data_IF_403414166989
#
_entry.id   IF_403414166989
#
_cell.length_a   1.000
_cell.length_b   1.000
_cell.length_c   1.000
_cell.angle_alpha   90.00
_cell.angle_beta   90.00
_cell.angle_gamma   90.00
#
_symmetry.space_group_name_H-M   'P 1'
#
loop_
_entity.id
_entity.type
_entity.pdbx_description
1 polymer ?
#
# COMPACT_ATOMS: atom_id res chain seq x y z
N UNK A 1 21.45 12.14 -14.02
CA UNK A 1 20.58 11.46 -14.67
C UNK A 1 19.28 11.44 -13.28
N UNK A 2 18.25 11.39 -14.03
CA UNK A 2 16.71 10.67 -13.18
C UNK A 2 16.90 9.81 -12.22
N UNK A 3 16.34 9.27 -11.24
CA UNK A 3 16.27 8.32 -10.36
C UNK A 3 14.65 7.80 -10.81
N UNK A 4 14.39 6.89 -11.38
CA UNK A 4 13.00 6.44 -11.80
C UNK A 4 12.36 4.98 -11.08
N UNK A 5 11.46 5.15 -9.98
CA UNK A 5 10.86 3.78 -9.48
C UNK A 5 9.93 2.70 -11.09
N UNK A 6 10.12 1.96 -11.13
CA UNK A 6 9.31 1.28 -12.01
C UNK A 6 7.99 0.70 -11.00
N UNK A 7 6.71 1.27 -11.05
CA UNK A 7 6.03 1.14 -10.74
C UNK A 7 4.42 0.44 -11.13
N UNK A 8 5.12 -0.09 -12.71
CA UNK A 8 4.18 -0.82 -13.86
C UNK A 8 3.82 -1.93 -13.79
N UNK A 9 4.48 -2.89 -12.63
CA UNK A 9 3.61 -4.37 -12.32
C UNK A 9 2.62 -4.65 -12.23
N UNK A 10 1.94 -4.21 -11.52
CA UNK A 10 0.22 -3.60 -11.48
C UNK A 10 -0.34 -2.68 -12.23
N UNK A 11 -1.78 -2.89 -12.15
CA UNK A 11 -2.67 -1.35 -12.69
C UNK A 11 -2.61 -1.00 -11.67
N UNK A 12 -3.08 0.28 -12.23
CA UNK A 12 -3.37 1.90 -11.09
C UNK A 12 -4.24 1.77 -10.00
N UNK A 13 -5.15 0.61 -10.36
CA UNK A 13 -6.45 0.60 -9.01
C UNK A 13 -5.71 -0.37 -7.94
N UNK A 14 -5.14 0.73 -6.72
CA UNK A 14 -4.20 -0.02 -5.56
C UNK A 14 -5.06 -0.66 -4.52
N UNK A 15 -6.43 0.17 -4.46
CA UNK A 15 -7.82 -0.42 -3.22
C UNK A 15 -8.75 -1.13 -3.65
N UNK A 16 -8.86 -2.35 -3.69
CA UNK A 16 -10.13 -3.45 -4.17
C UNK A 16 -11.42 -3.03 -3.97
N UNK A 17 -12.09 -3.00 -4.46
CA UNK A 17 -14.12 -2.44 -4.61
C UNK A 17 -14.56 -3.04 -2.99
N UNK A 18 -15.15 -2.09 -2.74
CA UNK A 18 -15.59 -2.43 -1.62
C UNK A 18 -14.82 -2.52 -0.37
N UNK A 19 -14.18 -1.47 0.03
CA UNK A 19 -13.34 -1.38 1.42
C UNK A 19 -13.71 0.12 1.77
N UNK A 20 -14.02 0.41 2.66
CA UNK A 20 -15.06 1.38 3.62
C UNK A 20 -14.01 2.71 3.19
N UNK A 21 -14.80 3.93 3.24
CA UNK A 21 -13.64 4.78 3.40
C UNK A 21 -12.82 4.95 4.65
N UNK A 22 -13.44 4.43 5.72
CA UNK A 22 -12.82 4.83 6.75
C UNK A 22 -11.84 4.00 7.21
N UNK A 23 -11.69 2.80 6.50
CA UNK A 23 -10.04 1.94 6.70
C UNK A 23 -9.07 2.19 5.53
N UNK A 24 -9.36 2.99 4.41
CA UNK A 24 -8.39 2.92 3.71
C UNK A 24 -6.75 4.10 3.99
N UNK A 25 -6.81 5.13 5.41
CA UNK A 25 -5.88 5.83 5.84
C UNK A 25 -5.52 5.17 7.01
N UNK A 26 -5.68 3.90 7.48
CA UNK A 26 -4.99 3.13 8.57
C UNK A 26 -4.23 2.08 7.71
N UNK A 27 -3.37 1.66 8.68
CA UNK A 27 -2.46 0.43 8.18
C UNK A 27 -3.15 -0.47 7.68
N UNK A 28 -4.16 -1.23 8.15
CA UNK A 28 -4.73 -2.02 7.25
C UNK A 28 -5.58 -2.02 6.52
N UNK A 29 -5.72 -0.84 6.13
CA UNK A 29 -6.11 -0.33 4.46
C UNK A 29 -5.14 0.45 3.65
N UNK A 30 -3.76 -0.16 3.95
CA UNK A 30 -2.82 -0.05 2.66
C UNK A 30 -3.41 -1.05 1.31
N UNK A 31 -2.76 0.31 0.53
CA UNK A 31 -3.20 -0.26 -0.75
C UNK A 31 -2.40 -0.94 -1.73
N UNK A 32 -2.02 -1.91 -2.69
CA UNK A 32 -1.21 -2.40 -3.30
C UNK A 32 -1.02 -1.85 -4.29
N UNK A 33 0.33 -2.05 -4.68
CA UNK A 33 1.26 -1.23 -5.84
C UNK A 33 1.90 -1.76 -6.57
N UNK A 34 2.31 -1.44 -7.55
CA UNK A 34 3.58 -2.61 -8.40
C UNK A 34 5.13 -2.20 -7.82
N UNK A 35 5.39 -1.29 -6.94
CA UNK A 35 5.85 -1.23 -5.65
C UNK A 35 5.89 -1.20 -4.47
N UNK A 36 5.69 -1.86 -3.37
CA UNK A 36 5.72 -1.63 -2.02
C UNK A 36 6.65 -1.19 -1.28
N UNK A 37 6.12 -0.51 -0.36
CA UNK A 37 7.68 -0.21 0.34
C UNK A 37 7.29 0.04 1.97
N UNK A 38 7.85 -0.61 2.77
CA UNK A 38 7.45 -0.26 4.01
C UNK A 38 6.28 -0.88 4.35
N UNK A 39 5.74 -2.41 3.89
CA UNK A 39 4.64 -2.81 4.21
C UNK A 39 3.72 -1.65 3.59
N UNK A 40 4.01 -0.49 3.18
CA UNK A 40 3.13 0.80 2.91
C UNK A 40 2.79 1.10 4.09
N UNK A 41 3.03 1.57 4.99
CA UNK A 41 2.83 2.02 6.44
C UNK A 41 3.81 2.72 6.89
N UNK A 42 2.86 3.79 7.71
CA UNK A 42 4.26 4.86 8.36
C UNK A 42 3.21 4.53 10.20
N UNK A 43 3.89 4.99 11.07
CA UNK A 43 3.82 5.55 12.27
C UNK A 43 3.88 6.91 12.66
N UNK A 44 3.19 7.58 13.41
CA UNK A 44 2.81 8.58 14.21
C UNK A 44 3.11 8.72 15.85
N UNK A 45 4.02 9.11 16.26
CA UNK A 45 3.93 9.49 17.40
C UNK A 45 3.73 10.69 18.17
N UNK A 46 2.22 10.61 18.81
CA UNK A 46 1.18 12.01 19.00
C UNK A 46 1.30 11.74 21.23
N UNK A 47 1.27 13.19 21.46
CA UNK A 47 1.45 13.55 22.98
C UNK A 47 -0.06 14.49 22.61
N UNK A 48 -1.14 14.02 23.53
CA UNK A 48 -2.22 15.06 23.73
C UNK A 48 -2.87 14.74 21.97
N UNK A 49 -2.70 16.04 21.53
CA UNK A 49 -2.72 16.04 19.81
C UNK A 49 -1.70 16.34 19.15
N UNK A 50 -0.87 16.91 19.44
CA UNK A 50 0.56 16.73 18.82
C UNK A 50 1.30 16.09 18.70
N UNK A 51 1.48 16.32 17.21
CA UNK A 51 2.26 15.30 15.93
C UNK A 51 4.04 15.57 16.84
N UNK A 52 4.62 13.86 17.45
CA UNK A 52 5.64 14.20 18.26
C UNK A 52 6.94 13.83 16.72
N UNK A 53 6.79 12.85 16.08
CA UNK A 53 7.12 12.14 15.37
C UNK A 53 6.92 11.29 14.21
N UNK A 54 7.32 11.08 13.44
CA UNK A 54 7.09 10.10 12.46
C UNK A 54 7.98 9.12 12.32
N UNK A 55 7.65 7.73 11.95
CA UNK A 55 8.79 6.21 11.76
C UNK A 55 9.43 7.13 10.46
N UNK A 56 8.76 7.34 9.65
CA UNK A 56 9.59 8.76 8.42
C UNK A 56 9.13 9.52 8.10
N UNK A 57 9.41 10.87 6.61
CA UNK A 57 9.13 11.66 6.41
C UNK A 57 8.09 11.14 5.25
N UNK A 58 7.12 11.42 5.58
CA UNK A 58 6.14 11.32 4.41
C UNK A 58 6.22 12.29 3.48
N UNK A 59 6.25 11.94 2.44
CA UNK A 59 6.79 12.79 0.65
C UNK A 59 5.33 13.73 0.52
N UNK A 60 5.36 14.41 0.80
CA UNK A 60 4.61 15.41 0.28
C UNK A 60 3.12 15.61 0.76
N UNK A 61 2.65 14.67 2.12
CA UNK A 61 1.73 14.58 2.37
C UNK A 61 1.22 15.98 3.60
N UNK A 62 0.64 16.85 3.38
CA UNK A 62 -0.08 17.62 4.18
C UNK A 62 -1.30 17.36 5.28
N UNK A 63 -1.10 17.41 6.88
CA UNK A 63 -2.05 17.18 7.64
C UNK A 63 -2.98 18.41 7.86
N UNK A 64 -4.85 17.59 8.12
CA UNK A 64 -5.27 18.18 8.84
C UNK A 64 -5.39 17.17 9.80
N UNK A 65 -5.38 18.16 11.21
CA UNK A 65 -5.54 17.64 12.69
C UNK A 65 -6.64 18.10 13.55
N UNK A 66 -7.68 16.77 13.72
CA UNK A 66 -8.90 16.94 13.80
C UNK A 66 -8.62 16.31 15.51
N UNK A 67 -7.73 15.67 15.86
CA UNK A 67 -7.48 15.00 17.28
C UNK A 67 -8.02 15.27 18.40
N UNK A 68 -8.73 14.91 19.27
CA UNK A 68 -9.30 15.45 21.34
C UNK A 68 -8.38 14.69 21.45
N UNK A 69 -7.88 15.13 23.13
CA UNK A 69 -7.16 14.34 23.98
C UNK A 69 -7.93 13.81 25.34
N UNK A 70 -8.32 12.96 25.92
CA UNK A 70 -8.69 13.08 26.72
C UNK A 70 -9.80 11.57 26.67
N UNK A 71 -9.47 10.66 25.95
CA UNK A 71 -10.07 9.29 25.93
C UNK A 71 -9.65 8.11 26.94
N UNK A 72 -10.04 7.38 26.87
CA UNK A 72 -9.86 6.20 27.85
C UNK A 72 -8.80 4.88 26.73
N UNK A 73 -9.11 5.13 25.27
CA UNK A 73 -8.57 4.32 24.20
C UNK A 73 -8.65 5.17 22.96
N UNK A 74 -7.06 4.25 22.31
CA UNK A 74 -7.39 4.97 21.07
C UNK A 74 -8.48 4.80 20.16
N UNK A 75 -8.97 5.82 19.76
CA UNK A 75 -10.26 6.04 18.72
C UNK A 75 -10.16 6.64 17.33
N UNK A 76 -8.82 6.83 16.91
CA UNK A 76 -8.31 7.48 15.94
C UNK A 76 -8.45 6.80 14.72
N UNK A 77 -8.78 7.70 14.21
CA UNK A 77 -9.02 7.26 12.22
C UNK A 77 -8.03 8.35 11.42
N UNK A 78 -7.40 7.77 10.28
CA UNK A 78 -6.51 8.25 9.85
C UNK A 78 -7.26 8.14 8.28
N UNK A 79 -8.02 9.46 7.63
CA UNK A 79 -8.56 9.14 5.78
C UNK A 79 -7.37 9.97 4.99
N UNK A 80 -6.99 9.34 4.24
CA UNK A 80 -6.15 9.23 3.06
C UNK A 80 -6.34 8.43 1.58
N UNK A 81 -6.68 8.94 0.85
CA UNK A 81 -6.92 8.43 -0.65
C UNK A 81 -5.13 8.15 -1.50
N UNK A 82 -5.23 6.48 -2.17
CA UNK A 82 -4.12 6.46 -2.92
C UNK A 82 -3.74 7.93 -3.64
N UNK A 83 -2.69 8.02 -3.83
CA UNK A 83 -2.25 9.23 -4.64
C UNK A 83 -2.42 10.40 -3.99
N UNK A 84 -2.90 10.71 -2.92
CA UNK A 84 -3.18 12.12 -2.03
C UNK A 84 -2.40 12.44 -1.46
N UNK A 85 -1.76 13.93 -1.45
CA UNK A 85 -1.25 14.45 -0.76
C UNK A 85 -1.78 15.81 0.69
N UNK A 86 -2.92 15.45 0.68
CA UNK A 86 -3.43 15.82 1.71
C UNK A 86 -3.97 14.68 3.47
N UNK A 87 -4.01 14.05 3.97
CA UNK A 87 -3.93 13.35 4.71
C UNK A 87 -5.52 14.37 6.23
N UNK A 88 -6.20 13.45 6.35
CA UNK A 88 -6.80 13.87 7.51
C UNK A 88 -6.72 13.07 8.69
N UNK A 89 -6.21 13.51 10.28
CA UNK A 89 -6.54 12.35 11.59
C UNK A 89 -7.65 12.87 12.70
N UNK A 90 -8.55 12.29 12.92
CA UNK A 90 -9.51 12.62 13.57
C UNK A 90 -9.69 11.56 15.07
N UNK A 91 -10.40 12.13 15.79
CA UNK A 91 -10.62 10.89 16.82
C UNK A 91 -10.21 11.26 17.95
N UNK A 92 -10.53 10.47 18.90
CA UNK A 92 -9.96 10.85 20.55
C UNK A 92 -8.60 9.94 20.68
N UNK A 93 -7.83 10.18 21.03
CA UNK A 93 -6.76 10.11 22.27
C UNK A 93 -6.49 9.92 23.54
N UNK A 94 -5.56 8.47 24.19
CA UNK A 94 -5.82 8.57 25.73
C UNK A 94 -4.74 10.03 26.04
N UNK A 95 -5.61 10.16 27.26
CA UNK A 95 -4.54 11.69 27.92
C UNK A 95 -3.34 11.09 28.49
N UNK A 96 -2.53 12.20 28.93
CA UNK A 96 -1.34 11.75 29.35
C UNK A 96 0.10 10.92 29.10
N UNK A 97 -0.33 10.52 28.07
CA UNK A 97 0.91 9.67 27.16
C UNK A 97 0.91 9.96 25.90
N UNK A 98 2.19 8.99 25.58
CA UNK A 98 2.38 9.34 24.29
C UNK A 98 1.80 7.89 23.33
N UNK A 99 1.02 8.23 22.66
CA UNK A 99 0.28 7.26 21.32
C UNK A 99 1.38 7.05 20.16
N UNK A 100 1.11 5.82 19.70
CA UNK A 100 1.81 5.76 18.67
C UNK A 100 0.04 4.84 17.28
N UNK A 101 0.38 5.81 16.29
CA UNK A 101 -1.25 5.55 15.53
C UNK A 101 -0.72 5.25 14.19
N UNK A 102 -0.86 4.20 13.66
CA UNK A 102 -0.69 3.55 12.11
C UNK A 102 -1.37 3.92 10.74
N UNK A 103 -0.60 4.25 10.47
CA UNK A 103 -1.28 4.77 8.77
C UNK A 103 -0.67 4.08 8.05
N UNK A 104 -1.56 4.52 6.11
CA UNK A 104 -1.33 3.28 5.34
C UNK A 104 -0.59 4.75 4.23
N UNK A 105 0.45 4.79 4.06
CA UNK A 105 1.59 5.39 2.50
C UNK A 105 0.69 5.51 1.69
N UNK A 106 0.33 6.95 1.32
CA UNK A 106 -0.59 7.21 0.14
C UNK A 106 0.32 6.78 -1.29
N UNK A 107 1.51 7.06 -1.27
CA UNK A 107 1.98 6.56 -2.35
C UNK A 107 3.31 6.08 -2.04
N UNK A 108 3.47 4.98 -2.22
CA UNK A 108 4.76 3.99 -1.28
C UNK A 108 5.72 4.47 -1.97
N UNK A 109 5.50 4.18 -3.98
CA UNK A 109 6.82 4.15 -5.04
C UNK A 109 7.16 5.10 -4.69
N UNK A 110 6.93 6.45 -4.59
CA UNK A 110 6.91 7.96 -4.54
C UNK A 110 7.93 8.18 -2.90
N UNK A 111 7.30 7.77 -2.17
CA UNK A 111 8.35 7.33 -1.12
C UNK A 111 9.44 7.02 -1.06
N UNK A 112 9.60 5.82 -1.32
CA UNK A 112 10.85 5.22 -2.20
C UNK A 112 11.53 5.95 -2.74
N UNK A 113 11.39 6.73 -4.19
CA UNK A 113 12.01 7.04 -4.63
C UNK A 113 12.81 8.35 -3.87
N UNK A 114 12.24 9.37 -3.13
CA UNK A 114 12.35 10.06 -2.19
C UNK A 114 13.45 9.77 -0.65
N UNK A 115 13.22 8.33 -0.71
CA UNK A 115 13.88 7.52 0.72
C UNK A 115 15.24 7.79 -0.29
N UNK A 116 15.36 7.18 -1.42
CA UNK A 116 16.39 6.72 -2.02
C UNK A 116 17.27 7.60 -2.57
N UNK A 117 16.81 8.74 -2.67
CA UNK A 117 17.57 10.10 -3.41
C UNK A 117 17.63 11.19 -2.07
N UNK A 118 17.26 10.73 -0.81
CA UNK A 118 17.79 11.32 0.26
C UNK A 118 19.50 10.16 0.59
N UNK A 119 19.29 8.56 0.97
CA UNK A 119 20.70 7.78 0.70
C UNK A 119 21.16 7.92 -0.12
N UNK A 120 21.10 8.28 -1.48
CA UNK A 120 22.36 8.79 -2.28
C UNK A 120 23.03 9.94 -1.87
N UNK A 121 22.18 11.00 -1.62
CA UNK A 121 23.13 12.23 -0.92
C UNK A 121 23.32 12.09 0.55
N UNK A 122 23.54 11.55 1.27
CA UNK A 122 23.86 10.77 2.50
C UNK A 122 25.24 10.57 2.28
N UNK A 123 25.10 9.59 0.91
CA UNK A 123 26.27 8.66 0.12
C UNK A 123 27.05 9.52 -0.45
N UNK A 124 27.19 11.10 -0.03
CA UNK A 124 28.18 11.85 -1.26
C UNK A 124 27.84 11.58 -2.90
N UNK A 125 26.83 11.13 -2.75
CA UNK A 125 26.33 11.02 -4.75
C UNK A 125 24.98 11.80 -5.30
N UNK A 126 25.18 12.94 -5.51
CA UNK A 126 24.55 14.02 -6.09
C UNK A 126 23.68 13.36 -7.61
N UNK A 127 22.18 13.29 -7.05
CA UNK A 127 21.19 13.67 -8.07
C UNK A 127 21.43 14.71 -9.20
N UNK A 128 21.77 14.82 -10.51
CA UNK A 128 21.49 15.48 -10.88
C UNK A 128 19.98 15.73 -11.55
N UNK A 129 18.97 14.88 -11.27
CA UNK A 129 17.68 14.85 -12.22
C UNK A 129 16.78 14.95 -11.12
N UNK A 130 15.79 14.64 -11.43
CA UNK A 130 14.53 14.05 -10.30
C UNK A 130 14.24 12.42 -9.66
N UNK A 131 14.01 12.33 -9.03
CA UNK A 131 13.66 10.89 -8.42
C UNK A 131 11.72 11.27 -8.41
N UNK A 132 11.10 10.25 -9.46
CA UNK A 132 10.21 10.14 -10.00
C UNK A 132 9.37 8.56 -10.14
N UNK A 133 7.94 8.24 -10.11
CA UNK A 133 7.69 6.87 -10.59
C UNK A 133 7.19 6.60 -11.84
N UNK A 134 7.18 5.92 -12.48
CA UNK A 134 6.76 5.39 -13.75
C UNK A 134 4.95 6.47 -14.19
N UNK A 135 4.49 5.48 -12.59
CA UNK A 135 2.97 6.59 -12.24
C UNK A 135 3.14 7.83 -13.08
N UNK A 136 4.08 8.48 -12.28
CA UNK A 136 4.13 10.15 -12.38
C UNK A 136 4.23 10.85 -13.96
N UNK A 137 5.39 10.01 -14.29
CA UNK A 137 5.76 10.24 -15.94
C UNK A 137 4.40 10.21 -17.08
N UNK A 138 4.07 8.90 -16.98
CA UNK A 138 2.20 9.12 -17.02
C UNK A 138 1.46 10.10 -16.98
N UNK A 139 1.16 10.46 -15.85
CA UNK A 139 0.10 11.41 -15.17
C UNK A 139 0.88 12.58 -16.58
N UNK A 140 1.97 13.06 -16.31
CA UNK A 140 2.51 14.41 -16.98
C UNK A 140 2.40 14.12 -18.38
N UNK A 141 1.82 12.73 -19.53
CA UNK A 141 1.99 12.55 -20.61
C UNK A 141 3.64 12.41 -21.39
N UNK A 142 4.30 12.15 -20.20
CA UNK A 142 6.04 11.42 -20.73
C UNK A 142 5.84 10.22 -20.74
N UNK A 143 6.03 9.80 -22.25
CA UNK A 143 7.02 8.60 -22.08
C UNK A 143 7.54 7.56 -21.45
N UNK A 144 7.34 6.62 -20.89
CA UNK A 144 8.25 5.83 -20.10
C UNK A 144 9.46 5.10 -20.97
N UNK A 145 10.55 5.92 -20.97
CA UNK A 145 11.78 5.28 -22.14
C UNK A 145 11.91 3.53 -21.87
N UNK A 146 11.30 3.14 -23.08
CA UNK A 146 11.74 1.46 -22.95
C UNK A 146 13.05 1.41 -22.38
N UNK A 147 13.77 0.60 -21.27
CA UNK A 147 14.68 0.81 -20.43
C UNK A 147 16.12 0.51 -21.60
N UNK A 148 16.66 1.58 -22.06
CA UNK A 148 17.85 1.01 -23.15
C UNK A 148 18.81 0.32 -22.10
N UNK A 149 19.70 -0.80 -22.84
CA UNK A 149 20.36 -1.87 -22.34
C UNK A 149 20.85 -1.26 -20.95
N UNK A 150 20.26 -2.09 -19.69
CA UNK A 150 20.60 -1.91 -18.33
C UNK A 150 21.61 -2.65 -18.15
N UNK A 151 22.52 -2.10 -17.48
CA UNK A 151 23.52 -2.61 -16.36
C UNK A 151 22.29 -3.38 -15.16
N UNK A 152 22.63 -4.17 -14.81
CA UNK A 152 21.92 -4.40 -13.35
C UNK A 152 22.77 -4.67 -12.75
N UNK A 153 22.83 -3.56 -11.13
CA UNK A 153 23.71 -2.94 -10.50
C UNK A 153 23.44 -3.65 -9.40
N UNK A 154 22.47 -4.74 -8.94
CA UNK A 154 21.97 -5.51 -7.76
C UNK A 154 20.58 -5.63 -8.11
N UNK A 155 20.20 -7.33 -7.57
CA UNK A 155 19.06 -7.66 -7.50
C UNK A 155 18.65 -8.82 -6.14
N UNK A 156 17.34 -8.01 -5.79
CA UNK A 156 17.38 -8.56 -4.44
C UNK A 156 16.58 -9.59 -4.52
N UNK A 157 16.63 -10.78 -3.93
CA UNK A 157 15.71 -11.74 -4.10
C UNK A 157 14.54 -11.58 -2.65
N UNK A 158 13.42 -11.75 -2.76
CA UNK A 158 12.10 -11.97 -1.99
C UNK A 158 12.26 -13.64 -1.30
N UNK A 159 11.74 -13.45 0.48
CA UNK A 159 11.54 -14.79 0.64
C UNK A 159 10.73 -15.67 -0.21
N UNK A 160 10.68 -16.79 0.19
CA UNK A 160 10.11 -18.24 -0.75
C UNK A 160 8.31 -17.77 -0.34
N UNK A 161 7.58 -18.32 -1.04
CA UNK A 161 6.44 -18.03 -1.83
C UNK A 161 5.19 -18.32 -0.49
N UNK A 162 5.99 -20.08 0.53
CA UNK A 162 5.23 -20.31 2.02
C UNK A 162 5.84 -19.12 2.34
N UNK A 163 6.62 -18.41 2.66
CA UNK A 163 7.42 -17.43 4.36
C UNK A 163 6.57 -16.43 3.85
N UNK A 164 6.07 -16.20 2.84
CA UNK A 164 5.32 -15.01 2.15
C UNK A 164 3.88 -15.29 2.80
N UNK A 165 3.23 -16.71 2.60
CA UNK A 165 1.95 -16.79 3.33
C UNK A 165 1.86 -16.92 4.26
N UNK A 166 2.99 -17.51 4.99
CA UNK A 166 3.13 -17.63 6.45
C UNK A 166 2.78 -16.41 7.40
N UNK A 167 3.59 -15.62 6.78
CA UNK A 167 3.74 -14.15 7.34
C UNK A 167 2.42 -13.31 7.32
N UNK A 168 1.97 -13.23 6.30
CA UNK A 168 0.57 -12.98 6.04
C UNK A 168 -0.59 -13.47 6.46
N UNK A 169 -0.40 -14.95 6.49
CA UNK A 169 -1.67 -15.60 8.05
C UNK A 169 -1.34 -15.57 9.56
N UNK A 170 -0.16 -15.27 9.52
CA UNK A 170 0.68 -14.83 10.95
C UNK A 170 0.46 -13.54 11.43
N UNK A 171 0.04 -12.84 9.99
CA UNK A 171 0.42 -11.24 11.21
C UNK A 171 -0.91 -10.38 10.84
N UNK A 172 -1.97 -10.95 9.97
CA UNK A 172 -3.02 -10.76 9.29
C UNK A 172 -2.89 -9.39 8.46
N UNK A 173 -1.75 -9.22 7.95
CA UNK A 173 -1.45 -8.50 6.92
C UNK A 173 -1.77 -8.09 5.86
N UNK A 174 -3.17 -7.11 5.27
CA UNK A 174 -4.09 -7.66 4.11
C UNK A 174 -3.20 -7.19 2.78
N UNK A 175 -1.84 -6.23 3.09
CA UNK A 175 -1.49 -6.14 1.94
C UNK A 175 -0.85 -7.19 1.03
N UNK A 176 -0.42 -7.94 2.02
CA UNK A 176 -0.22 -9.39 1.13
C UNK A 176 -1.27 -10.22 0.83
N UNK A 177 -2.09 -10.04 1.45
CA UNK A 177 -3.37 -10.83 0.89
C UNK A 177 -3.73 -10.31 -0.54
N UNK A 178 -3.79 -8.70 -0.86
CA UNK A 178 -4.17 -8.44 -2.05
C UNK A 178 -3.01 -8.13 -3.10
N UNK A 179 -1.73 -8.18 -2.87
CA UNK A 179 -0.81 -8.67 -3.77
C UNK A 179 -0.74 -9.76 -4.06
N UNK A 180 -1.19 -11.04 -3.32
CA UNK A 180 -1.24 -12.45 -3.83
C UNK A 180 -2.17 -12.22 -5.04
N UNK A 181 -3.50 -11.59 -4.86
CA UNK A 181 -4.62 -11.19 -5.95
C UNK A 181 -4.25 -10.87 -6.86
N UNK A 182 -3.64 -9.79 -7.45
CA UNK A 182 -2.88 -9.21 -8.25
C UNK A 182 -1.82 -10.00 -8.49
N UNK A 183 -1.25 -10.92 -8.31
CA UNK A 183 -0.02 -11.56 -8.69
C UNK A 183 -1.17 -12.39 -9.49
N UNK A 184 -1.71 -13.28 -8.76
CA UNK A 184 -2.83 -14.45 -9.35
C UNK A 184 -3.36 -13.83 -10.75
N UNK A 185 -4.21 -12.63 -10.63
CA UNK A 185 -4.29 -11.88 -12.28
C UNK A 185 -3.54 -11.98 -13.29
N UNK A 186 -2.04 -11.38 -12.58
CA UNK A 186 -1.04 -11.18 -13.57
C UNK A 186 -0.45 -12.82 -14.49
N UNK A 187 -0.36 -13.58 -13.33
CA UNK A 187 0.39 -15.35 -13.65
C UNK A 187 -0.81 -15.90 -14.40
N UNK A 188 -2.26 -15.84 -14.19
CA UNK A 188 -3.28 -17.17 -14.20
C UNK A 188 -3.73 -16.61 -15.35
N UNK A 189 -4.06 -15.04 -15.54
CA UNK A 189 -4.97 -14.17 -16.44
C UNK A 189 -3.88 -13.37 -17.52
N UNK A 190 -3.07 -13.03 -17.17
CA UNK A 190 -2.36 -11.75 -18.07
C UNK A 190 -2.44 -10.68 -17.52
N UNK A 191 -3.31 -10.52 -16.73
CA UNK A 191 -4.16 -8.98 -16.60
C UNK A 191 -3.68 -9.27 -14.84
N UNK A 192 -2.79 -8.16 -14.32
CA UNK A 192 -2.52 -7.56 -13.10
C UNK A 192 -3.41 -6.70 -11.98
N UNK A 193 -4.70 -7.60 -12.15
CA UNK A 193 -5.51 -6.28 -11.20
C UNK A 193 -6.48 -7.64 -10.39
N UNK A 194 -7.25 -6.82 -9.41
CA UNK A 194 -7.83 -6.97 -8.16
C UNK A 194 -9.41 -8.48 -8.59
N UNK A 195 -9.65 -7.63 -10.49
CA UNK A 195 -10.96 -8.33 -10.71
C UNK A 195 -10.30 -9.61 -11.51
N UNK A 196 -9.45 -9.56 -12.23
CA UNK A 196 -8.80 -10.58 -13.17
C UNK A 196 -8.60 -11.95 -11.73
N UNK A 197 -7.60 -11.74 -10.39
CA UNK A 197 -6.98 -12.58 -9.45
C UNK A 197 -8.58 -12.99 -8.78
N UNK A 198 -9.42 -12.49 -8.48
CA UNK A 198 -10.83 -12.68 -7.81
C UNK A 198 -11.32 -13.65 -9.07
N UNK A 199 -11.38 -13.52 -10.14
CA UNK A 199 -12.00 -14.26 -11.69
C UNK A 199 -11.47 -15.72 -11.22
N UNK A 200 -10.24 -15.90 -11.24
CA UNK A 200 -9.20 -16.68 -11.25
C UNK A 200 -9.19 -17.69 -9.78
N UNK A 201 -9.50 -17.09 -8.81
CA UNK A 201 -10.19 -17.41 -7.76
C UNK A 201 -11.47 -18.47 -7.74
N UNK A 202 -12.36 -17.85 -8.11
CA UNK A 202 -14.41 -18.23 -8.26
C UNK A 202 -13.74 -19.29 -9.32
N UNK A 203 -12.87 -20.13 -10.56
CA UNK A 203 -12.84 -20.59 -11.52
C UNK A 203 -12.08 -22.03 -10.78
N UNK A 204 -11.04 -21.47 -10.27
CA UNK A 204 -10.44 -22.56 -8.92
C UNK A 204 -11.18 -23.29 -7.86
N UNK A 205 -12.52 -22.66 -7.58
CA UNK A 205 -13.08 -23.05 -6.60
C UNK A 205 -14.02 -23.86 -7.12
N UNK A 206 -15.06 -23.29 -8.77
CA UNK A 206 -15.74 -24.72 -9.56
C UNK A 206 -15.24 -25.04 -9.58
N UNK A 207 -13.70 -25.60 -10.10
CA UNK A 207 -13.37 -26.28 -10.71
C UNK A 207 -12.64 -27.89 -9.07
N UNK A 208 -13.35 -27.18 -8.11
CA UNK A 208 -12.71 -28.53 -7.20
C UNK A 208 -14.30 -28.75 -6.39
N UNK A 209 -15.50 -28.25 -7.38
CA UNK A 209 -16.87 -28.31 -7.06
C UNK A 209 -17.69 -27.41 -6.21
N UNK A 210 -16.92 -26.61 -5.90
CA UNK A 210 -18.10 -25.71 -5.47
C UNK A 210 -18.74 -25.08 -6.19
N UNK A 211 -19.88 -24.85 -5.98
CA UNK A 211 -21.02 -24.40 -6.57
C UNK A 211 -20.77 -22.49 -6.62
N UNK A 212 -20.19 -21.94 -8.00
CA UNK A 212 -19.98 -20.40 -7.50
C UNK A 212 -20.93 -18.94 -7.15
N UNK A 213 -22.19 -19.74 -6.87
CA UNK A 213 -23.34 -18.83 -6.04
C UNK A 213 -23.11 -19.23 -4.84
N UNK A 214 -22.07 -19.96 -4.19
CA UNK A 214 -21.99 -19.82 -2.31
C UNK A 214 -21.19 -18.82 -2.34
N UNK A 215 -20.21 -18.81 -2.74
CA UNK A 215 -18.84 -17.69 -3.01
C UNK A 215 -18.83 -16.51 -3.34
N UNK A 216 -18.32 -15.53 -2.93
CA UNK A 216 -18.51 -14.46 -3.25
C UNK A 216 -17.28 -13.50 -2.72
N UNK A 217 -15.73 -13.41 -3.57
CA UNK A 217 -14.94 -12.74 -2.98
C UNK A 217 -14.55 -11.44 -3.80
N UNK A 218 -14.51 -10.26 -3.06
CA UNK A 218 -14.44 -8.82 -3.54
C UNK A 218 -12.60 -8.97 -3.38
N UNK A 219 -11.78 -9.07 -2.62
CA UNK A 219 -10.66 -9.17 -2.17
C UNK A 219 -10.10 -10.65 -1.97
N UNK A 220 -8.60 -10.36 -1.77
CA UNK A 220 -7.44 -11.11 -1.22
C UNK A 220 -7.55 -11.22 0.41
N UNK A 221 -7.72 -10.94 1.12
CA UNK A 221 -7.60 -10.26 2.49
C UNK A 221 -8.84 -10.61 3.63
N UNK A 222 -9.69 -10.28 2.97
CA UNK A 222 -11.24 -10.30 3.78
C UNK A 222 -11.58 -9.48 4.28
N UNK A 223 -10.99 -8.13 3.98
CA UNK A 223 -11.25 -6.48 4.75
C UNK A 223 -12.76 -6.44 4.46
N UNK A 224 -13.13 -6.54 2.69
CA UNK A 224 -13.97 -6.17 2.47
C UNK A 224 -15.49 -7.05 3.00
N UNK A 225 -16.15 -5.66 3.31
CA UNK A 225 -17.84 -6.59 3.98
C UNK A 225 -18.64 -7.54 3.17
N UNK A 226 -18.36 -7.87 1.22
CA UNK A 226 -18.98 -8.08 0.68
C UNK A 226 -18.16 -9.65 0.27
N UNK A 227 -17.35 -9.68 0.85
CA UNK A 227 -17.10 -11.04 0.97
C UNK A 227 -17.73 -12.41 1.61
N UNK A 228 -18.46 -13.40 1.00
CA UNK A 228 -19.12 -14.68 2.21
C UNK A 228 -19.18 -15.53 1.21
N UNK A 229 -19.49 -16.40 1.93
CA UNK A 229 -19.53 -17.76 1.57
C UNK A 229 -20.45 -18.45 2.44
N UNK A 230 -21.72 -18.91 1.82
CA UNK A 230 -23.10 -19.82 1.99
C UNK A 230 -22.34 -20.90 2.59
N UNK A 231 -23.42 -21.32 3.88
CA UNK A 231 -23.55 -22.66 4.60
C UNK A 231 -24.37 -23.73 3.46
#
# INVERSE_FOLDING_TARGET
GDLIIDDSYFDHQTIPGGWPWDDLGNYYGAGVWGINWRENQFDININGTDFKSFSYPLEGVKWLNDLKAGGSSDQSLIFTAPHSNVALINGMLPGGKTVTVSGSTPNPPLQLASEVKLWLKESGIELSGKAVTNSQLEIEGKQILEAPKTNVILTYQSPTLDKIVYWFLRKSVNLYGETLIKTLGKEKKGNPSFKSGVAYLREFWKSKGINPNMINFADGSGLSPQNYVAA
#
